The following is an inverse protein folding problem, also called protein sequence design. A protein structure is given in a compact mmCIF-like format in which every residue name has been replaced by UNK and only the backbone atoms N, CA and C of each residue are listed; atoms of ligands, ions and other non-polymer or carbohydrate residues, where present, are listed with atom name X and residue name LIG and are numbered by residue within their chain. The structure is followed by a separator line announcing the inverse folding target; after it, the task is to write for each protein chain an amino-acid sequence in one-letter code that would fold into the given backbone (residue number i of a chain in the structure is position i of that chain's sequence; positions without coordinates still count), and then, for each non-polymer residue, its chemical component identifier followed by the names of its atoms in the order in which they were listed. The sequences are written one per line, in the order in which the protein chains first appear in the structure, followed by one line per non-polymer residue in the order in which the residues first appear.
data_IF_889949956514
#
_entry.id   IF_889949956514
#
_cell.length_a   1.000
_cell.length_b   1.000
_cell.length_c   1.000
_cell.angle_alpha   90.00
_cell.angle_beta   90.00
_cell.angle_gamma   90.00
#
_symmetry.space_group_name_H-M   'P 1'
#
loop_
_entity.id
_entity.type
_entity.pdbx_description
1 polymer ?
#
# COMPACT_ATOMS: atom_id res chain seq x y z
N UNK A 1 -0.60 -1.39 -14.05
CA UNK A 1 -1.69 -0.57 -13.36
C UNK A 1 -0.64 0.48 -13.42
N UNK A 2 -1.68 1.45 -13.01
CA UNK A 2 -0.85 2.72 -12.43
C UNK A 2 -0.67 2.95 -11.17
N UNK A 3 0.59 3.03 -10.47
CA UNK A 3 1.42 2.61 -9.44
C UNK A 3 1.03 3.87 -8.86
N UNK A 4 1.87 5.01 -9.55
CA UNK A 4 2.03 6.34 -9.42
C UNK A 4 0.74 6.98 -8.72
N UNK A 5 -0.55 6.96 -9.63
CA UNK A 5 -1.73 7.46 -9.25
C UNK A 5 -2.19 6.59 -7.85
N UNK A 6 -1.30 5.37 -8.30
CA UNK A 6 -2.97 4.63 -7.23
C UNK A 6 -2.21 5.13 -5.64
N UNK A 7 -0.55 5.30 -5.52
CA UNK A 7 -0.35 5.56 -4.32
C UNK A 7 -0.43 7.04 -3.68
N UNK A 8 -0.38 8.35 -4.82
CA UNK A 8 -1.39 9.28 -4.92
C UNK A 8 -2.58 9.60 -3.70
N UNK A 9 -3.63 8.53 -4.44
CA UNK A 9 -5.16 8.29 -3.61
C UNK A 9 -4.92 7.80 -2.63
N UNK A 10 -3.96 6.84 -2.03
CA UNK A 10 -3.84 6.30 -1.18
C UNK A 10 -3.58 7.38 0.14
N UNK A 11 -1.94 7.77 -0.43
CA UNK A 11 -1.34 9.43 0.35
C UNK A 11 -2.22 10.29 0.61
N UNK A 12 -3.26 10.94 -0.52
CA UNK A 12 -3.71 12.26 -0.16
C UNK A 12 -5.47 11.92 0.74
N UNK A 13 -5.45 10.76 0.48
CA UNK A 13 -6.89 10.33 1.72
C UNK A 13 -6.15 10.06 3.19
N UNK A 14 -4.80 9.97 3.10
CA UNK A 14 -3.75 10.07 4.81
C UNK A 14 -4.24 11.39 5.14
N UNK A 15 -4.13 12.11 3.71
CA UNK A 15 -3.35 13.82 4.25
C UNK A 15 -5.27 14.32 4.72
N UNK A 16 -6.29 14.27 4.05
CA UNK A 16 -7.67 13.97 4.13
C UNK A 16 -8.29 13.75 5.84
N UNK A 17 -7.47 12.79 5.91
CA UNK A 17 -7.80 12.02 7.65
C UNK A 17 -7.19 13.13 8.65
N UNK A 18 -5.86 14.19 8.18
CA UNK A 18 -5.66 14.66 8.79
C UNK A 18 -3.91 14.45 9.41
N UNK A 19 -3.81 13.14 8.85
CA UNK A 19 -2.25 12.37 9.36
C UNK A 19 -1.21 14.08 8.21
N UNK A 20 -0.27 14.08 9.32
CA UNK A 20 0.70 14.83 9.04
C UNK A 20 2.25 13.94 8.66
N UNK A 21 1.92 13.07 9.63
CA UNK A 21 3.74 11.77 9.33
C UNK A 21 3.23 10.49 8.85
N UNK A 22 4.17 10.18 7.60
CA UNK A 22 3.67 8.90 7.24
C UNK A 22 4.98 7.97 7.55
N UNK A 23 4.89 6.55 7.79
CA UNK A 23 6.13 5.88 7.30
C UNK A 23 5.93 4.78 6.51
N UNK A 24 6.93 3.86 6.18
CA UNK A 24 6.32 3.02 5.07
C UNK A 24 6.93 1.36 5.13
N UNK A 25 6.46 0.32 4.62
CA UNK A 25 6.22 -1.03 5.14
C UNK A 25 6.39 -1.86 4.11
N UNK A 26 7.62 -1.69 3.30
CA UNK A 26 8.05 -2.28 1.73
C UNK A 26 8.68 -3.18 1.76
N UNK A 27 9.08 -3.80 0.63
CA UNK A 27 8.54 -5.48 0.54
C UNK A 27 10.73 -5.31 0.67
N UNK A 28 10.87 -6.79 0.75
CA UNK A 28 12.25 -7.22 0.89
C UNK A 28 12.85 -7.30 -0.57
N UNK A 29 12.25 -7.63 -1.41
CA UNK A 29 11.94 -8.39 -2.49
C UNK A 29 12.16 -6.40 -3.69
N UNK A 30 12.94 -6.84 -4.70
CA UNK A 30 13.15 -5.66 -5.50
C UNK A 30 12.28 -6.00 -6.59
N UNK A 31 11.22 -6.50 -6.99
CA UNK A 31 9.91 -6.51 -7.85
C UNK A 31 9.59 -5.16 -8.49
N UNK A 32 9.49 -4.56 -9.46
CA UNK A 32 9.36 -3.72 -10.66
C UNK A 32 8.19 -3.04 -9.94
N UNK A 33 7.27 -3.49 -9.36
CA UNK A 33 5.80 -3.05 -9.46
C UNK A 33 6.12 -2.37 -7.38
N UNK A 34 6.86 -2.78 -7.15
CA UNK A 34 7.17 -2.54 -5.73
C UNK A 34 7.89 -1.21 -5.55
N UNK A 35 8.74 -1.15 -6.51
CA UNK A 35 9.96 -0.12 -6.70
C UNK A 35 9.37 0.99 -7.33
N UNK A 36 8.26 0.66 -8.13
CA UNK A 36 7.33 2.04 -9.14
C UNK A 36 6.50 2.52 -7.62
N UNK A 37 5.92 1.75 -6.27
CA UNK A 37 5.07 2.31 -5.60
C UNK A 37 6.47 2.81 -4.40
N UNK A 38 7.37 2.15 -4.33
CA UNK A 38 8.52 3.02 -3.54
C UNK A 38 8.84 4.79 -3.92
N UNK A 39 8.90 4.45 -5.15
CA UNK A 39 9.68 6.07 -6.03
C UNK A 39 8.44 6.87 -5.77
N UNK A 40 7.13 6.24 -6.06
CA UNK A 40 5.89 7.69 -6.36
C UNK A 40 5.60 7.53 -4.49
N UNK A 41 5.86 7.51 -3.86
CA UNK A 41 5.67 7.25 -2.08
C UNK A 41 6.44 8.43 -1.94
N UNK A 42 7.58 8.47 -2.05
CA UNK A 42 8.73 9.16 -1.75
C UNK A 42 8.50 10.56 -2.53
N UNK A 43 8.33 10.37 -3.71
CA UNK A 43 7.54 11.59 -4.16
C UNK A 43 6.50 12.31 -3.35
N UNK A 44 5.35 11.59 -3.34
CA UNK A 44 4.01 12.01 -2.90
C UNK A 44 4.09 12.54 -1.95
N UNK A 45 5.17 11.78 -0.72
CA UNK A 45 5.53 12.13 1.22
C UNK A 45 5.49 13.91 0.81
N UNK A 46 6.89 14.57 -0.32
CA UNK A 46 7.02 15.65 -0.42
C UNK A 46 5.62 16.64 -0.97
N UNK A 47 5.56 16.27 -2.09
CA UNK A 47 4.61 16.85 -2.66
C UNK A 47 2.87 17.43 -1.75
N UNK A 48 2.82 16.21 -1.04
CA UNK A 48 1.59 16.68 -0.23
C UNK A 48 2.01 17.20 0.84
N UNK A 49 3.54 17.22 1.45
CA UNK A 49 3.78 18.11 2.47
C UNK A 49 3.85 17.03 3.90
N UNK A 50 4.02 15.75 3.37
CA UNK A 50 4.30 15.07 5.03
C UNK A 50 5.85 15.00 5.75
N UNK A 51 5.87 15.04 6.69
CA UNK A 51 6.95 14.42 7.90
C UNK A 51 6.99 12.93 7.35
N UNK A 52 8.26 12.87 6.76
CA UNK A 52 8.94 11.31 6.59
C UNK A 52 9.94 10.96 7.21
N UNK A 53 10.47 10.25 8.19
CA UNK A 53 11.62 9.95 8.55
C UNK A 53 11.88 8.78 8.09
N UNK A 54 13.26 8.04 7.34
CA UNK A 54 13.57 7.08 6.79
C UNK A 54 14.14 5.94 7.74
N UNK A 55 13.98 6.21 9.22
CA UNK A 55 13.76 5.43 10.26
C UNK A 55 12.43 5.00 10.32
N UNK A 56 11.63 5.30 9.72
CA UNK A 56 9.95 4.73 9.72
C UNK A 56 9.87 3.73 8.53
N UNK A 57 10.60 4.47 7.68
CA UNK A 57 11.12 3.06 6.40
C UNK A 57 11.10 1.42 6.95
N UNK A 58 10.51 0.70 6.99
CA UNK A 58 10.76 -0.70 7.51
C UNK A 58 10.58 -1.43 6.10
N UNK A 59 11.50 -2.25 5.55
CA UNK A 59 11.18 -3.69 4.71
C UNK A 59 11.10 -4.95 5.51
N UNK A 60 10.24 -5.94 4.96
CA UNK A 60 9.50 -6.90 5.66
C UNK A 60 9.47 -7.88 4.24
N UNK A 61 9.44 -9.36 4.74
CA UNK A 61 9.34 -10.11 3.61
C UNK A 61 7.89 -9.96 3.43
N UNK A 62 7.05 -10.23 2.10
CA UNK A 62 6.26 -9.87 1.37
C UNK A 62 5.63 -11.15 1.20
N UNK A 63 5.48 -11.68 2.60
CA UNK A 63 4.17 -12.79 2.90
C UNK A 63 3.26 -12.22 4.33
N UNK A 64 2.64 -12.88 4.51
CA UNK A 64 1.55 -12.33 5.37
C UNK A 64 2.43 -12.54 6.81
N UNK A 65 2.72 -14.16 7.13
CA UNK A 65 3.55 -14.27 8.32
C UNK A 65 4.94 -14.04 8.47
N UNK A 66 5.78 -13.72 7.27
CA UNK A 66 7.18 -12.73 7.14
C UNK A 66 7.36 -11.37 7.39
N UNK A 67 6.08 -11.12 7.08
CA UNK A 67 5.91 -9.51 7.33
C UNK A 67 6.02 -9.41 8.95
N UNK A 68 4.81 -9.95 9.18
CA UNK A 68 4.76 -9.95 10.84
C UNK A 68 5.92 -10.64 11.56
N UNK A 69 6.81 -11.42 11.51
CA UNK A 69 7.60 -12.03 12.00
C UNK A 69 8.96 -10.83 12.14
N UNK A 70 8.71 -10.08 10.89
CA UNK A 70 9.97 -9.30 10.69
C UNK A 70 9.94 -7.97 11.48
N UNK A 71 8.03 -7.40 11.25
CA UNK A 71 7.65 -5.96 11.95
C UNK A 71 7.53 -6.75 13.51
N UNK A 72 7.19 -7.51 14.01
CA UNK A 72 7.74 -7.72 15.28
C UNK A 72 8.56 -7.73 15.53
N UNK A 73 9.99 -7.94 15.03
CA UNK A 73 11.32 -7.69 15.66
C UNK A 73 11.84 -6.43 15.75
N UNK A 74 11.35 -5.66 14.35
CA UNK A 74 11.26 -4.31 14.55
C UNK A 74 10.59 -3.56 15.39
N UNK A 75 9.70 -3.28 16.05
CA UNK A 75 8.98 -3.23 17.24
C UNK A 75 9.52 -3.48 18.49
N UNK A 76 10.30 -5.25 18.85
CA UNK A 76 10.80 -5.55 20.09
C UNK A 76 12.17 -3.79 20.09
N UNK A 77 12.56 -2.70 19.26
CA UNK A 77 13.55 -2.03 19.72
C UNK A 77 12.43 -0.53 19.83
N UNK A 78 11.26 -0.87 20.14
CA UNK A 78 11.00 0.38 20.72
C UNK A 78 11.24 1.58 19.50
N UNK A 79 10.71 1.60 18.21
CA UNK A 79 10.63 2.58 17.47
C UNK A 79 9.93 3.54 17.79
N UNK A 80 10.20 4.94 17.58
CA UNK A 80 9.15 5.89 17.38
C UNK A 80 8.39 5.95 16.21
N UNK A 81 6.90 5.53 16.18
CA UNK A 81 6.10 5.06 15.56
C UNK A 81 5.47 6.36 14.47
N UNK A 82 5.37 6.34 13.43
CA UNK A 82 4.38 7.35 12.99
C UNK A 82 2.81 7.06 12.83
N UNK A 83 2.03 8.03 13.01
CA UNK A 83 0.50 8.17 12.74
C UNK A 83 -0.40 7.22 11.85
N UNK A 84 0.43 6.76 11.20
CA UNK A 84 -0.02 6.01 9.63
C UNK A 84 1.06 5.26 9.04
N UNK A 85 1.27 4.58 8.36
CA UNK A 85 1.81 3.86 7.39
C UNK A 85 0.93 3.19 5.97
N UNK A 86 2.20 3.50 4.90
CA UNK A 86 1.42 3.04 3.69
C UNK A 86 2.24 1.76 3.57
N UNK A 87 1.82 0.85 3.31
CA UNK A 87 1.93 -0.59 2.87
C UNK A 87 1.87 -1.03 1.23
N UNK A 88 3.05 -1.33 0.83
CA UNK A 88 3.05 -2.01 -0.43
C UNK A 88 2.16 -2.88 -0.62
N UNK A 89 1.64 -3.39 -0.14
CA UNK A 89 0.28 -4.09 -0.47
C UNK A 89 0.35 -4.87 0.69
N UNK A 90 -1.25 -5.07 0.87
CA UNK A 90 -2.30 -5.95 1.83
C UNK A 90 -1.88 -6.63 2.43
N UNK A 91 -1.07 -8.07 2.06
CA UNK A 91 -0.43 -8.98 2.75
C UNK A 91 0.50 -8.58 3.68
N UNK A 92 1.45 -7.35 3.50
CA UNK A 92 2.21 -6.65 4.64
C UNK A 92 1.96 -6.01 5.31
N UNK A 93 0.84 -5.32 4.82
CA UNK A 93 -0.22 -4.60 5.92
C UNK A 93 -0.64 -5.30 7.08
N UNK A 94 -1.33 -6.76 6.80
CA UNK A 94 -1.85 -7.51 7.07
C UNK A 94 -1.39 -8.09 8.48
N UNK A 95 0.24 -8.69 8.55
CA UNK A 95 1.39 -9.09 8.34
C UNK A 95 1.61 -8.07 9.52
N UNK A 96 1.73 -6.86 9.40
CA UNK A 96 2.57 -5.63 10.41
C UNK A 96 0.95 -5.62 11.52
N UNK A 97 0.04 -5.30 10.85
CA UNK A 97 -1.25 -4.81 11.47
C UNK A 97 -1.54 -6.18 12.89
N UNK A 98 -1.09 -7.45 12.79
CA UNK A 98 -1.19 -8.41 13.47
C UNK A 98 0.64 -8.36 14.54
N UNK A 99 1.29 -8.16 14.15
CA UNK A 99 2.57 -7.39 14.99
C UNK A 99 2.08 -6.76 15.91
N UNK A 100 1.62 -5.38 15.25
CA UNK A 100 1.25 -4.08 16.00
C UNK A 100 0.18 -4.17 17.17
N UNK A 101 -0.69 -5.44 16.96
CA UNK A 101 -1.81 -5.65 18.22
C UNK A 101 -1.14 -6.76 19.11
N UNK A 102 -0.10 -7.53 18.64
CA UNK A 102 0.57 -8.17 19.47
C UNK A 102 1.51 -7.58 20.25
N UNK A 103 2.10 -6.41 20.19
CA UNK A 103 2.74 -5.65 20.90
C UNK A 103 1.97 -4.26 21.69
N UNK A 104 0.48 -4.59 21.35
CA UNK A 104 -0.43 -3.69 22.34
C UNK A 104 -0.94 -2.16 22.03
N UNK A 105 -0.15 -2.50 20.17
CA UNK A 105 -0.52 -0.96 19.37
C UNK A 105 -2.34 -1.16 19.12
N UNK A 106 -2.82 -0.55 19.64
CA UNK A 106 -4.35 -0.43 18.67
C UNK A 106 -4.40 0.65 17.58
N UNK A 107 -5.10 -0.24 16.46
CA UNK A 107 -5.32 0.04 14.91
C UNK A 107 -6.83 0.53 15.07
N UNK A 108 -7.21 2.23 14.25
CA UNK A 108 -6.70 2.66 13.75
C UNK A 108 -6.03 3.70 15.20
N UNK A 109 -6.58 3.36 16.69
CA UNK A 109 -6.04 4.59 17.33
C UNK A 109 -4.77 5.18 17.82
N UNK A 110 -3.69 4.27 18.19
CA UNK A 110 -2.33 4.26 18.16
C UNK A 110 -1.87 4.67 16.67
N UNK A 111 -1.83 3.96 15.86
CA UNK A 111 -0.95 3.94 14.95
C UNK A 111 -2.22 3.35 13.29
N UNK A 112 -2.54 4.18 12.33
CA UNK A 112 -3.17 3.89 11.47
C UNK A 112 -2.57 2.87 10.18
N UNK A 113 -3.14 2.11 9.63
CA UNK A 113 -2.32 1.56 8.14
C UNK A 113 -3.55 1.49 6.80
N UNK A 114 -2.88 2.09 6.04
CA UNK A 114 -3.46 1.81 4.44
C UNK A 114 -2.61 0.63 3.62
N UNK A 115 -3.28 0.21 3.18
CA UNK A 115 -2.65 -1.42 1.83
C UNK A 115 -2.99 -0.77 0.49
N UNK A 116 -2.46 -1.85 -0.01
CA UNK A 116 -2.90 -1.76 -1.48
C UNK A 116 -2.56 -3.53 -2.26
N UNK A 117 -4.10 -3.22 -2.79
CA UNK A 117 -4.30 -4.77 -3.50
C UNK A 117 -6.14 -4.71 -3.71
N UNK A 118 -6.29 -4.51 -2.26
CA UNK A 118 -7.80 -5.00 -2.06
C UNK A 118 -8.01 -6.70 -1.94
N UNK A 119 -7.23 -7.51 -1.02
CA UNK A 119 -7.49 -8.68 -1.17
C UNK A 119 -8.36 -9.26 -0.50
N UNK A 120 -8.86 -10.71 -0.48
CA UNK A 120 -10.43 -10.71 0.50
C UNK A 120 -10.09 -10.64 1.85
N UNK A 121 -8.78 -11.20 2.27
CA UNK A 121 -8.44 -10.70 3.66
C UNK A 121 -8.54 -9.07 4.36
N UNK A 122 -8.16 -8.87 3.76
CA UNK A 122 -8.31 -6.97 3.52
C UNK A 122 -9.95 -6.59 4.49
N UNK A 123 -11.19 -7.39 3.76
CA UNK A 123 -12.23 -7.22 4.34
C UNK A 123 -13.18 -7.85 5.77
N UNK A 124 -11.77 -9.04 6.26
CA UNK A 124 -12.15 -9.90 6.96
C UNK A 124 -11.84 -9.43 8.09
N UNK A 125 -10.34 -9.09 8.10
CA UNK A 125 -9.61 -8.35 8.93
C UNK A 125 -10.26 -7.01 10.47
N UNK A 126 -9.60 -7.29 11.84
CA UNK A 126 -10.07 -6.40 12.42
C UNK A 126 -9.21 -5.81 12.80
N UNK A 127 -9.01 -4.36 12.89
CA UNK A 127 -9.76 -3.79 11.79
C UNK A 127 -9.88 -3.71 10.44
N UNK A 128 -10.99 -3.79 9.43
CA UNK A 128 -11.00 -4.07 8.41
C UNK A 128 -9.87 -3.09 7.55
N UNK A 129 -9.16 -3.52 6.63
CA UNK A 129 -8.31 -2.57 5.98
C UNK A 129 -8.77 -2.04 4.75
N UNK A 130 -8.29 -0.34 5.21
CA UNK A 130 -8.44 0.63 4.29
C UNK A 130 -7.50 0.35 3.32
N UNK A 131 -7.52 0.36 1.80
CA UNK A 131 -6.80 -0.17 0.94
C UNK A 131 -7.25 0.27 -0.44
N UNK A 132 -6.32 0.11 -1.57
CA UNK A 132 -6.34 0.03 -2.96
C UNK A 132 -6.56 -1.02 -3.54
N UNK A 133 -8.22 -0.88 -4.26
CA UNK A 133 -8.53 -1.60 -4.86
C UNK A 133 -7.88 -2.11 -6.09
N UNK A 134 -7.41 -2.77 -6.51
CA UNK A 134 -6.94 -3.09 -8.17
C UNK A 134 -7.56 -3.71 -8.61
N UNK A 135 -7.89 -2.94 -10.14
CA UNK A 135 -8.72 -3.53 -11.59
C UNK A 135 -8.41 -4.48 -12.32
N UNK A 136 -8.23 -5.93 -11.54
CA UNK A 136 -7.66 -6.59 -11.97
C UNK A 136 -8.39 -7.62 -13.17
N UNK A 137 -9.84 -7.81 -13.16
CA UNK A 137 -10.53 -7.87 -14.17
C UNK A 137 -10.52 -7.10 -15.62
N UNK A 138 -10.28 -5.85 -15.45
CA UNK A 138 -10.00 -4.57 -16.61
C UNK A 138 -9.02 -4.68 -16.78
N UNK A 139 -8.02 -5.21 -15.89
CA UNK A 139 -6.86 -5.32 -16.16
C UNK A 139 -6.31 -6.54 -17.71
N UNK A 140 -6.99 -7.43 -16.81
CA UNK A 140 -6.69 -8.79 -17.50
C UNK A 140 -7.54 -8.64 -19.23
N UNK A 141 -9.25 -8.19 -19.43
CA UNK A 141 -9.78 -8.05 -20.31
C UNK A 141 -9.23 -7.23 -21.31
N UNK A 142 -8.45 -5.71 -20.48
CA UNK A 142 -7.45 -4.86 -21.39
C UNK A 142 -6.33 -5.64 -22.66
N UNK A 143 -5.49 -6.60 -21.11
CA UNK A 143 -4.56 -7.01 -21.75
C UNK A 143 -4.88 -8.27 -23.58
N UNK A 144 -6.10 -8.98 -23.44
CA UNK A 144 -6.57 -10.11 -24.28
C UNK A 144 -7.35 -9.22 -25.17
N UNK A 145 -7.77 -7.98 -25.41
CA UNK A 145 -7.96 -6.72 -26.15
C UNK A 145 -6.82 -6.85 -26.64
N UNK A 146 -5.82 -5.94 -26.31
CA UNK A 146 -4.52 -5.88 -27.09
C UNK A 146 -3.49 -6.68 -27.42
N UNK A 147 -3.66 -7.89 -27.13
CA UNK A 147 -2.95 -9.33 -27.53
C UNK A 147 -3.85 -9.78 -29.00
N UNK A 148 -4.84 -9.97 -29.18
CA UNK A 148 -5.97 -9.69 -29.76
C UNK A 148 -5.53 -8.40 -31.22
N UNK A 149 -5.83 -7.50 -31.32
CA UNK A 149 -5.03 -6.38 -31.97
C UNK A 149 -3.96 -6.69 -32.34
N UNK A 150 -2.87 -7.38 -32.03
CA UNK A 150 -1.64 -7.72 -32.33
C UNK A 150 -1.31 -8.49 -33.25
N UNK A 151 -2.34 -9.34 -33.01
CA UNK A 151 -2.51 -11.13 -33.76
C UNK A 151 -3.01 -10.70 -35.23
N UNK A 152 -4.15 -9.92 -35.27
CA UNK A 152 -4.66 -9.50 -36.35
C UNK A 152 -4.18 -8.65 -37.30
N UNK A 153 -3.55 -7.28 -36.65
CA UNK A 153 -2.68 -6.75 -37.33
C UNK A 153 -1.10 -6.67 -37.03
N UNK A 154 -0.19 -7.03 -37.67
CA UNK A 154 1.21 -6.80 -36.97
C UNK A 154 1.82 -5.89 -37.34
N UNK A 155 0.30 -4.83 -37.74
CA UNK A 155 1.47 -3.34 -37.86
C UNK A 155 0.65 -2.79 -37.07
N UNK A 156 0.41 -3.29 -36.02
CA UNK A 156 -0.02 -2.61 -34.50
C UNK A 156 0.81 -2.43 -33.97
N UNK A 157 0.86 -0.93 -33.22
CA UNK A 157 1.35 0.14 -32.66
C UNK A 157 1.65 -0.78 -31.21
N UNK A 158 2.61 -1.23 -29.85
CA UNK A 158 2.39 -1.43 -29.15
C UNK A 158 2.23 -0.03 -28.43
N UNK A 159 0.87 -0.45 -27.07
CA UNK A 159 0.49 0.71 -26.42
C UNK A 159 0.95 0.12 -24.53
N UNK A 160 1.21 1.48 -24.38
CA UNK A 160 1.09 0.79 -22.57
C UNK A 160 -0.17 1.72 -21.70
N UNK A 161 -0.99 0.86 -21.86
CA UNK A 161 -2.19 0.73 -20.88
C UNK A 161 -1.57 0.74 -19.25
N UNK A 162 -2.00 2.07 -18.64
CA UNK A 162 -2.00 2.22 -17.41
C UNK A 162 -4.02 2.32 -16.69
N UNK A 163 -3.81 1.53 -15.78
CA UNK A 163 -5.08 1.41 -14.89
C UNK A 163 -5.09 1.64 -13.81
N UNK A 164 -5.99 2.71 -13.27
CA UNK A 164 -6.02 3.78 -12.49
C UNK A 164 -6.62 2.30 -11.01
N UNK A 165 -6.75 2.39 -10.02
CA UNK A 165 -6.99 1.68 -8.79
C UNK A 165 -8.81 2.45 -8.61
N UNK A 166 -8.94 1.95 -7.17
CA UNK A 166 -10.05 2.90 -6.44
C UNK A 166 -9.65 2.62 -5.05
N UNK A 167 -9.68 3.54 -4.35
CA UNK A 167 -9.82 3.66 -2.45
C UNK A 167 -10.86 3.00 -2.47
N UNK A 168 -10.66 2.03 -1.03
CA UNK A 168 -11.81 1.41 -0.84
C UNK A 168 -11.37 1.40 0.49
N UNK A 169 -11.91 2.49 1.66
CA UNK A 169 -12.01 2.90 3.00
C UNK A 169 -12.65 2.02 3.64
N UNK A 170 -12.12 1.37 5.18
CA UNK A 170 -12.63 0.77 5.81
C UNK A 170 -12.24 1.04 7.33
N UNK A 171 -11.59 0.56 8.51
CA UNK A 171 -11.82 0.63 9.62
C UNK A 171 -9.98 1.14 10.25
N UNK A 172 -9.02 0.69 9.08
CA UNK A 172 -7.77 0.77 9.82
C UNK A 172 -7.34 2.09 9.67
N UNK A 173 -7.70 3.27 9.30
CA UNK A 173 -7.23 4.78 9.23
C UNK A 173 -8.53 5.46 9.99
N UNK A 174 -7.86 6.50 11.27
CA UNK A 174 -8.61 7.31 11.50
C UNK A 174 -8.01 8.58 11.68
N UNK A 175 -9.68 8.98 11.34
CA UNK A 175 -9.54 10.48 11.04
C UNK A 175 -9.26 11.44 12.17
N UNK A 176 -8.13 12.03 11.90
CA UNK A 176 -7.45 12.86 13.43
C UNK A 176 -8.32 14.42 13.03
N UNK A 177 -9.44 14.75 13.92
CA UNK A 177 -9.93 15.87 13.09
C UNK A 177 -9.09 17.33 14.25
#
# INVERSE_FOLDING_TARGET
MNNAENVYIALQYCKECGHTELGYLGSTTGAENFNERHVAFLRYVKELNFQFDSKNEFRVKPTMLGAHDDFFRILDRNPVLPSCFFAENDTIALGAMKALKEKGYKIPNDVSLIGFDDIPYSSISSPTLTTIHVQRKIMGKQSVIQLMQLIEDPRFMPMKTQITGKLVERSSVKHLA
#
